data_IF_159933222605
#
_entry.id   IF_159933222605
#
_cell.length_a   1.000
_cell.length_b   1.000
_cell.length_c   1.000
_cell.angle_alpha   90.00
_cell.angle_beta   90.00
_cell.angle_gamma   90.00
#
_symmetry.space_group_name_H-M   'P 1'
#
loop_
_entity.id
_entity.type
_entity.pdbx_description
1 polymer ?
#
# COMPACT_ATOMS: atom_id res chain seq x y z
N UNK A 1 51.80 34.40 -4.92
CA UNK A 1 52.07 34.07 -3.69
C UNK A 1 50.61 33.16 -3.42
N UNK A 2 50.47 32.03 -2.78
CA UNK A 2 48.95 31.39 -2.35
C UNK A 2 47.77 32.72 -1.90
N UNK A 3 46.65 31.90 -2.14
CA UNK A 3 46.05 30.52 -2.65
C UNK A 3 44.27 30.31 -2.38
N UNK A 4 43.77 29.58 -2.28
CA UNK A 4 42.53 29.41 -1.72
C UNK A 4 41.05 29.20 -2.18
N UNK A 5 40.50 28.19 -2.59
CA UNK A 5 39.05 27.93 -3.11
C UNK A 5 38.39 28.27 -2.54
N UNK A 6 37.05 29.04 -2.43
CA UNK A 6 36.03 28.35 -2.02
C UNK A 6 35.14 28.12 -3.01
N UNK A 7 33.73 27.09 -3.01
CA UNK A 7 33.19 25.97 -3.91
C UNK A 7 31.47 26.48 -4.17
N UNK A 8 31.44 27.07 -4.68
CA UNK A 8 29.94 26.95 -5.47
C UNK A 8 28.69 25.67 -4.34
N UNK A 9 28.28 25.87 -3.11
CA UNK A 9 27.10 24.53 -3.04
C UNK A 9 25.71 24.90 -3.99
N UNK A 10 25.77 24.03 -4.79
CA UNK A 10 24.13 23.96 -5.40
C UNK A 10 23.48 23.36 -3.94
N UNK A 11 22.71 23.86 -3.76
CA UNK A 11 21.35 22.78 -2.69
C UNK A 11 20.69 22.13 -3.32
N UNK A 12 20.98 21.04 -3.22
CA UNK A 12 19.79 19.73 -3.41
C UNK A 12 19.15 19.98 -2.52
N UNK A 13 17.86 19.38 -3.16
CA UNK A 13 16.43 19.71 -2.34
C UNK A 13 16.72 17.51 -2.41
N UNK A 14 16.84 17.68 -1.10
CA UNK A 14 16.70 15.67 -0.91
C UNK A 14 15.20 15.29 -0.48
N UNK A 15 13.91 14.93 -1.40
CA UNK A 15 13.13 14.53 -1.00
C UNK A 15 13.30 13.53 -0.38
N UNK A 16 13.32 12.93 0.90
CA UNK A 16 13.41 11.63 1.67
C UNK A 16 11.78 10.93 1.98
N UNK A 17 11.25 10.01 0.94
CA UNK A 17 10.61 9.20 1.36
C UNK A 17 10.41 8.62 2.74
N UNK A 18 8.82 8.63 3.06
CA UNK A 18 8.56 8.80 4.79
C UNK A 18 9.52 7.48 5.39
N UNK A 19 10.21 6.34 4.84
CA UNK A 19 10.71 5.27 5.66
C UNK A 19 12.13 5.63 6.28
N UNK A 20 12.94 6.79 5.33
CA UNK A 20 13.89 7.49 6.15
C UNK A 20 13.60 7.98 7.57
N UNK A 21 13.09 9.08 7.85
CA UNK A 21 12.11 9.69 8.63
C UNK A 21 11.50 8.83 10.15
N UNK A 22 10.97 8.01 9.62
CA UNK A 22 11.12 7.16 10.63
C UNK A 22 11.75 6.09 11.41
N UNK A 23 13.34 5.55 10.75
CA UNK A 23 14.54 5.14 11.06
C UNK A 23 15.01 6.51 11.87
N UNK A 24 15.66 7.68 11.69
CA UNK A 24 16.23 8.75 12.04
C UNK A 24 15.30 8.80 13.64
N UNK A 25 13.92 9.14 13.65
CA UNK A 25 12.82 9.44 14.50
C UNK A 25 13.13 8.02 15.99
N UNK A 26 13.05 6.91 15.08
CA UNK A 26 13.88 5.77 16.29
C UNK A 26 15.14 5.87 16.79
N UNK A 27 15.89 5.53 16.05
CA UNK A 27 17.52 6.37 16.49
C UNK A 27 17.72 7.44 17.33
N UNK A 28 17.15 8.39 17.39
CA UNK A 28 17.20 9.76 18.01
C UNK A 28 16.22 9.52 19.09
N UNK A 29 15.53 8.49 19.68
CA UNK A 29 14.18 8.44 20.31
C UNK A 29 14.72 7.61 21.32
N UNK A 30 16.33 6.68 21.75
CA UNK A 30 16.57 6.24 22.17
C UNK A 30 17.83 6.81 23.17
N UNK A 31 17.07 7.49 24.07
CA UNK A 31 18.00 8.18 24.81
C UNK A 31 17.69 9.46 25.47
N UNK A 32 16.79 9.03 26.81
CA UNK A 32 16.60 9.42 28.35
C UNK A 32 15.58 9.59 29.02
N UNK A 33 15.99 8.76 29.91
CA UNK A 33 15.04 8.66 31.38
C UNK A 33 14.29 9.58 31.81
N UNK A 34 13.59 9.56 31.88
CA UNK A 34 12.58 10.81 33.06
C UNK A 34 13.55 10.63 34.54
N UNK A 35 13.10 12.18 35.05
CA UNK A 35 12.87 12.27 36.74
C UNK A 35 11.46 13.56 36.83
N UNK A 36 11.40 13.41 38.13
CA UNK A 36 9.99 14.24 38.75
C UNK A 36 10.58 15.49 38.72
N UNK A 37 9.27 16.44 39.84
CA UNK A 37 8.28 17.94 39.77
C UNK A 37 10.03 18.40 40.84
N UNK A 38 10.18 18.98 40.84
CA UNK A 38 9.85 20.36 41.74
C UNK A 38 10.17 21.95 41.39
N UNK A 39 10.22 22.97 42.31
CA UNK A 39 10.30 24.30 42.12
C UNK A 39 10.38 25.39 40.98
N UNK A 40 9.65 26.28 41.57
CA UNK A 40 9.30 27.72 41.50
C UNK A 40 10.67 28.11 41.65
N UNK A 41 11.14 29.20 40.87
CA UNK A 41 11.08 30.62 41.29
C UNK A 41 12.23 31.54 40.83
N UNK A 42 11.84 33.10 40.26
CA UNK A 42 12.68 33.82 40.04
C UNK A 42 14.11 34.31 38.47
N UNK A 43 13.27 34.95 37.97
CA UNK A 43 14.01 36.35 37.30
C UNK A 43 13.06 37.00 36.07
N UNK A 44 11.93 37.88 35.48
CA UNK A 44 12.06 39.07 35.87
C UNK A 44 13.00 39.72 34.43
N UNK A 45 12.12 39.97 33.66
CA UNK A 45 12.50 41.66 33.18
C UNK A 45 13.63 41.90 32.10
N UNK A 46 13.42 42.11 30.74
CA UNK A 46 12.95 43.65 30.33
C UNK A 46 12.29 44.25 29.08
N UNK A 47 11.67 45.10 29.48
CA UNK A 47 11.14 45.89 28.05
C UNK A 47 12.34 46.29 26.90
N UNK A 48 11.66 46.88 26.16
CA UNK A 48 12.09 48.43 25.61
C UNK A 48 11.95 48.01 23.62
N UNK A 49 11.46 48.32 23.00
CA UNK A 49 10.54 49.64 22.41
C UNK A 49 10.42 50.18 21.12
N UNK A 50 9.12 50.40 20.81
CA UNK A 50 8.65 50.58 19.76
C UNK A 50 9.13 51.86 18.54
N UNK A 51 9.09 51.42 17.09
CA UNK A 51 9.32 52.41 16.34
C UNK A 51 8.38 52.40 15.48
N UNK A 52 7.58 53.33 14.88
CA UNK A 52 6.34 53.41 13.88
C UNK A 52 6.93 54.31 12.97
N UNK A 53 6.60 54.09 12.02
CA UNK A 53 6.79 55.00 10.52
C UNK A 53 5.96 54.23 9.34
N UNK A 54 4.33 54.51 9.69
CA UNK A 54 3.58 55.19 8.28
C UNK A 54 3.62 54.15 6.97
N UNK A 55 2.64 54.34 6.58
CA UNK A 55 1.70 54.06 5.66
C UNK A 55 2.44 54.09 3.53
N UNK A 56 1.27 52.85 3.06
CA UNK A 56 1.08 52.85 1.87
C UNK A 56 0.03 51.77 1.75
N UNK A 57 -1.46 51.84 1.58
CA UNK A 57 -2.00 50.75 1.24
C UNK A 57 -2.26 50.65 -0.21
N UNK A 58 -2.38 49.09 -0.73
CA UNK A 58 -2.41 48.78 -1.73
C UNK A 58 -3.62 47.32 -1.38
N UNK A 59 -4.47 47.17 -2.58
CA UNK A 59 -5.61 46.89 -2.83
C UNK A 59 -5.21 44.79 -2.25
N UNK A 60 -6.42 44.74 -1.65
CA UNK A 60 -6.51 42.86 -1.34
C UNK A 60 -6.19 42.27 -2.86
N UNK A 61 -4.96 41.72 -2.91
CA UNK A 61 -5.08 41.08 -4.40
C UNK A 61 -5.65 39.47 -3.85
N UNK A 62 -6.89 38.99 -4.71
CA UNK A 62 -7.57 37.66 -4.39
C UNK A 62 -6.81 36.64 -4.39
N UNK A 63 -6.90 35.91 -3.46
CA UNK A 63 -6.24 34.82 -2.74
C UNK A 63 -6.54 33.56 -3.69
N UNK A 64 -5.69 32.66 -4.84
CA UNK A 64 -6.01 31.88 -5.58
C UNK A 64 -7.08 30.76 -5.00
N UNK A 65 -8.05 30.89 -5.72
CA UNK A 65 -9.16 29.71 -5.29
C UNK A 65 -8.44 28.30 -5.36
N UNK A 66 -8.19 28.10 -3.60
CA UNK A 66 -7.30 26.53 -3.49
C UNK A 66 -8.54 25.69 -4.21
N UNK A 67 -9.00 25.03 -5.15
CA UNK A 67 -9.08 24.13 -5.71
C UNK A 67 -9.76 23.20 -4.85
N UNK A 68 -10.82 22.60 -4.69
CA UNK A 68 -11.35 22.05 -3.32
C UNK A 68 -10.01 20.49 -3.57
N UNK A 69 -9.84 19.97 -2.15
CA UNK A 69 -8.96 18.72 -2.15
C UNK A 69 -9.93 18.16 -2.69
N UNK A 70 -9.35 17.15 -4.13
CA UNK A 70 -10.28 16.19 -5.01
C UNK A 70 -10.17 15.11 -3.88
N UNK A 71 -11.26 14.34 -3.36
CA UNK A 71 -11.62 13.27 -2.67
C UNK A 71 -10.65 12.17 -3.39
N UNK A 72 -9.63 11.61 -1.91
CA UNK A 72 -8.76 11.02 -2.04
C UNK A 72 -9.12 9.73 -3.01
N UNK A 73 -8.97 9.78 -4.06
CA UNK A 73 -9.06 8.58 -4.91
C UNK A 73 -8.11 7.19 -3.91
N UNK A 74 -8.60 6.20 -4.09
CA UNK A 74 -8.10 4.97 -3.47
C UNK A 74 -6.54 4.74 -4.10
N UNK A 75 -5.89 4.56 -3.43
CA UNK A 75 -3.93 4.85 -3.75
C UNK A 75 -3.36 3.65 -4.18
N UNK A 76 -4.04 2.73 -3.27
CA UNK A 76 -3.09 1.21 -3.97
C UNK A 76 -4.19 0.45 -4.11
N UNK A 77 -3.75 -0.64 -5.29
CA UNK A 77 -4.38 -1.97 -4.98
C UNK A 77 -4.20 -2.93 -4.00
N UNK A 78 -4.44 -3.63 -3.26
CA UNK A 78 -4.30 -4.11 -1.83
C UNK A 78 -3.99 -5.65 -1.89
N UNK A 79 -3.08 -6.09 -2.03
CA UNK A 79 -2.37 -7.69 -1.90
C UNK A 79 -2.55 -8.46 -1.13
N UNK A 80 -3.66 -9.16 -0.50
CA UNK A 80 -4.01 -10.28 0.98
C UNK A 80 -4.30 -11.43 0.65
N UNK A 81 -3.98 -11.99 1.62
CA UNK A 81 -4.44 -13.28 1.92
C UNK A 81 -3.83 -14.07 2.73
N UNK A 82 -3.74 -15.17 3.21
CA UNK A 82 -3.10 -15.77 4.04
C UNK A 82 -1.37 -16.47 3.64
N UNK A 83 -0.73 -16.31 4.61
CA UNK A 83 0.82 -16.63 4.39
C UNK A 83 0.63 -17.91 3.10
N UNK A 84 1.75 -18.01 3.06
CA UNK A 84 2.23 -19.17 1.85
C UNK A 84 0.91 -19.36 0.66
N UNK A 85 0.08 -18.43 0.26
CA UNK A 85 -0.57 -18.84 -0.92
C UNK A 85 0.20 -17.78 -2.10
N UNK A 86 0.84 -17.22 -2.10
CA UNK A 86 1.89 -16.85 -3.09
C UNK A 86 1.59 -15.48 -4.01
N UNK A 87 1.07 -14.81 -2.76
CA UNK A 87 1.08 -13.36 -2.96
C UNK A 87 2.25 -12.58 -3.89
N UNK A 88 3.00 -12.30 -2.65
CA UNK A 88 4.46 -11.89 -3.62
C UNK A 88 4.63 -12.30 -4.79
N UNK A 89 4.94 -13.62 -4.89
CA UNK A 89 5.15 -14.50 -6.33
C UNK A 89 4.42 -13.95 -7.68
N UNK A 90 3.23 -13.99 -7.63
CA UNK A 90 2.42 -13.07 -8.04
C UNK A 90 2.30 -11.22 -8.23
N UNK A 91 2.32 -11.05 -7.16
CA UNK A 91 3.03 -9.67 -7.70
C UNK A 91 4.64 -8.86 -8.25
N UNK A 92 5.23 -9.90 -8.22
CA UNK A 92 6.75 -9.70 -8.79
C UNK A 92 6.30 -9.85 -9.94
N UNK A 93 5.44 -11.41 -10.42
CA UNK A 93 5.27 -11.70 -11.56
C UNK A 93 4.23 -10.00 -12.35
N UNK A 94 3.55 -9.74 -11.64
CA UNK A 94 2.90 -8.70 -12.01
C UNK A 94 3.44 -7.72 -12.94
N UNK A 95 5.13 -7.14 -12.03
CA UNK A 95 5.64 -6.27 -12.71
C UNK A 95 6.75 -6.52 -13.11
N UNK A 96 7.67 -8.04 -13.10
CA UNK A 96 8.83 -8.06 -13.74
C UNK A 96 8.08 -9.20 -15.14
N UNK A 97 6.38 -9.83 -15.13
CA UNK A 97 6.61 -10.62 -16.33
C UNK A 97 7.19 -11.79 -15.98
N UNK A 98 8.23 -12.18 -15.38
CA UNK A 98 8.66 -13.85 -14.57
C UNK A 98 8.86 -13.59 -13.40
N UNK A 99 9.00 -14.67 -12.68
CA UNK A 99 9.31 -15.25 -11.37
C UNK A 99 11.33 -15.47 -11.80
N UNK A 100 12.11 -14.79 -10.97
CA UNK A 100 13.37 -14.94 -10.93
C UNK A 100 13.71 -15.72 -9.98
N UNK A 101 13.29 -15.17 -8.84
CA UNK A 101 14.15 -15.71 -7.73
C UNK A 101 13.57 -16.19 -6.93
N UNK A 102 13.56 -17.02 -5.37
CA UNK A 102 12.84 -17.63 -3.97
C UNK A 102 12.68 -16.73 -3.84
N UNK A 103 11.52 -17.03 -2.83
CA UNK A 103 10.32 -15.45 -2.36
C UNK A 103 10.10 -15.85 -1.00
N UNK A 104 10.89 -15.08 -0.10
CA UNK A 104 10.84 -15.27 1.53
C UNK A 104 9.48 -14.46 1.79
N UNK A 105 8.58 -14.89 3.26
CA UNK A 105 7.54 -15.09 3.64
C UNK A 105 7.67 -13.30 4.20
N UNK A 106 6.57 -12.39 3.56
CA UNK A 106 6.50 -11.37 3.67
C UNK A 106 6.29 -10.96 5.48
N UNK A 107 7.69 -10.12 6.02
CA UNK A 107 7.71 -9.43 7.20
C UNK A 107 7.14 -7.74 7.17
N UNK A 108 5.75 -7.86 7.18
CA UNK A 108 4.89 -6.62 7.37
C UNK A 108 4.45 -5.90 5.92
N UNK A 109 5.16 -5.29 4.98
CA UNK A 109 4.01 -4.99 3.90
C UNK A 109 5.39 -4.76 2.69
N UNK A 110 5.08 -4.78 1.16
CA UNK A 110 6.17 -4.63 0.67
C UNK A 110 4.79 -3.90 -0.63
N UNK A 111 5.87 -2.81 -1.08
CA UNK A 111 4.95 -1.81 -2.56
C UNK A 111 5.32 -1.88 -3.44
N UNK A 112 4.71 -2.21 -4.38
CA UNK A 112 5.39 -2.69 -6.14
C UNK A 112 4.35 -1.27 -6.85
N UNK A 113 5.21 -0.70 -7.27
CA UNK A 113 4.63 -0.21 -8.67
C UNK A 113 4.69 -0.24 -9.99
N UNK A 114 3.64 -0.53 -10.64
CA UNK A 114 3.60 -0.71 -12.19
C UNK A 114 3.23 0.27 -13.03
N UNK A 115 3.96 0.68 -13.84
CA UNK A 115 3.69 1.91 -15.00
C UNK A 115 3.49 0.98 -16.25
N UNK A 116 2.18 1.52 -16.77
CA UNK A 116 1.62 1.07 -18.38
C UNK A 116 1.34 2.43 -18.24
N UNK A 117 1.80 2.89 -20.12
CA UNK A 117 1.29 4.48 -20.33
C UNK A 117 1.64 5.21 -19.50
N UNK A 118 0.62 6.04 -19.57
CA UNK A 118 0.29 7.11 -18.20
C UNK A 118 -0.44 6.52 -17.21
N UNK A 119 -0.41 5.37 -16.62
CA UNK A 119 -1.42 4.94 -16.15
C UNK A 119 -0.26 4.39 -14.79
N UNK A 120 0.19 4.65 -13.91
CA UNK A 120 0.98 4.62 -12.30
C UNK A 120 -0.05 3.63 -11.40
N UNK A 121 0.38 2.49 -11.07
CA UNK A 121 -0.92 1.49 -10.23
C UNK A 121 0.44 1.12 -9.35
N UNK A 122 -0.05 1.30 -8.10
CA UNK A 122 0.55 0.91 -6.70
C UNK A 122 -0.06 -0.20 -6.52
N UNK A 123 0.85 -1.37 -5.82
CA UNK A 123 -0.01 -2.56 -5.33
C UNK A 123 1.04 -2.02 -3.84
N UNK A 124 0.08 -2.41 -3.11
CA UNK A 124 0.60 -2.90 -1.65
C UNK A 124 0.46 -3.80 -1.14
N UNK A 125 1.36 -4.89 -1.20
CA UNK A 125 0.97 -5.90 -0.62
C UNK A 125 1.33 -6.30 1.23
N UNK A 126 0.22 -7.01 2.17
CA UNK A 126 0.47 -7.12 3.13
C UNK A 126 0.89 -8.63 3.80
N UNK A 127 1.82 -8.72 4.36
CA UNK A 127 2.05 -10.34 4.93
C UNK A 127 0.47 -10.60 5.88
N UNK A 128 0.93 -12.13 5.11
CA UNK A 128 -0.16 -13.08 5.44
C UNK A 128 -0.50 -13.47 6.68
N UNK A 129 0.79 -14.07 7.93
CA UNK A 129 1.05 -14.53 9.06
C UNK A 129 -0.12 -13.97 9.90
N UNK A 130 -0.71 -15.03 10.83
CA UNK A 130 -2.07 -14.61 11.68
C UNK A 130 -1.42 -12.77 12.74
N UNK A 131 -0.35 -12.62 13.24
CA UNK A 131 -0.22 -11.90 13.40
C UNK A 131 -0.48 -10.02 12.90
N UNK A 132 0.18 -10.25 11.57
CA UNK A 132 -0.13 -9.11 10.84
C UNK A 132 -1.21 -9.59 9.82
N UNK A 133 -2.33 -10.40 10.44
CA UNK A 133 -3.74 -10.17 9.08
C UNK A 133 -4.54 -8.84 10.28
N UNK A 134 -4.07 -8.72 11.60
CA UNK A 134 -4.84 -7.62 12.17
C UNK A 134 -4.83 -6.31 11.65
N UNK A 135 -3.82 -5.93 10.61
CA UNK A 135 -3.28 -4.67 9.69
C UNK A 135 -3.91 -4.35 9.05
N UNK A 136 -4.60 -5.63 8.10
CA UNK A 136 -5.64 -5.65 6.89
C UNK A 136 -6.14 -4.30 6.19
N UNK A 137 -7.44 -4.48 7.63
CA UNK A 137 -8.42 -3.51 7.96
C UNK A 137 -7.98 -1.71 7.75
N UNK A 138 -6.64 -1.74 8.27
CA UNK A 138 -6.45 -0.64 8.08
C UNK A 138 -5.83 0.15 7.04
N UNK A 139 -6.00 -0.74 5.75
CA UNK A 139 -5.88 -0.08 4.92
C UNK A 139 -6.52 0.18 3.67
N UNK A 140 -7.96 -0.49 3.93
CA UNK A 140 -8.94 -0.95 2.80
C UNK A 140 -9.84 0.63 2.76
N UNK A 141 -9.74 1.49 3.39
CA UNK A 141 -10.24 3.14 3.21
C UNK A 141 -9.40 3.67 1.68
N UNK A 142 -8.25 2.97 1.78
CA UNK A 142 -7.51 3.54 0.57
C UNK A 142 -7.25 2.70 -0.44
N UNK A 143 -7.95 1.47 -0.55
CA UNK A 143 -7.95 0.66 -1.35
C UNK A 143 -9.02 0.97 -2.41
N UNK A 144 -8.11 0.81 -4.07
CA UNK A 144 -8.90 1.11 -5.41
C UNK A 144 -10.24 -0.31 -5.40
N UNK A 145 -8.92 -1.77 -5.49
CA UNK A 145 -9.25 -2.80 -5.37
C UNK A 145 -8.54 -3.59 -4.23
N UNK A 146 -9.02 -4.93 -3.97
CA UNK A 146 -8.34 -5.69 -3.39
C UNK A 146 -8.04 -7.34 -3.95
N UNK A 147 -6.95 -7.55 -4.00
CA UNK A 147 -6.60 -8.99 -4.87
C UNK A 147 -6.51 -9.64 -3.67
N UNK A 148 -7.08 -11.37 -3.08
CA UNK A 148 -7.38 -11.91 -2.39
C UNK A 148 -6.27 -13.53 -2.82
N UNK A 149 -5.55 -13.23 -2.42
CA UNK A 149 -4.53 -14.49 -3.17
C UNK A 149 -5.01 -16.17 -2.05
N UNK A 150 -5.27 -17.21 -2.93
CA UNK A 150 -6.03 -18.29 -2.23
C UNK A 150 -4.86 -19.29 -2.68
N UNK A 151 -4.47 -20.24 -2.07
CA UNK A 151 -3.84 -21.48 -2.36
C UNK A 151 -4.43 -22.45 -2.54
N UNK A 152 -4.87 -22.60 -3.88
CA UNK A 152 -5.68 -23.71 -4.29
C UNK A 152 -6.14 -25.48 -3.73
N UNK A 153 -4.34 -25.35 -3.05
CA UNK A 153 -3.91 -27.02 -2.77
C UNK A 153 -4.59 -27.12 -1.15
N UNK A 154 -4.57 -25.56 -0.28
CA UNK A 154 -4.56 -25.98 1.23
C UNK A 154 -6.62 -25.82 1.51
N UNK A 155 -6.98 -26.82 0.68
CA UNK A 155 -8.35 -26.93 1.20
C UNK A 155 -8.62 -26.90 3.06
N UNK A 156 -7.46 -27.26 3.43
CA UNK A 156 -7.81 -27.42 5.08
C UNK A 156 -8.00 -26.10 5.44
N UNK A 157 -7.07 -24.67 4.98
CA UNK A 157 -7.09 -23.23 5.16
C UNK A 157 -8.08 -21.98 4.56
N UNK A 158 -9.28 -23.48 4.02
CA UNK A 158 -10.08 -22.45 3.27
C UNK A 158 -11.24 -21.72 4.48
N UNK A 159 -11.58 -22.54 5.48
CA UNK A 159 -12.68 -21.96 6.17
C UNK A 159 -11.99 -20.76 6.81
N UNK A 160 -10.56 -20.66 7.26
CA UNK A 160 -9.81 -19.51 7.79
C UNK A 160 -9.60 -18.18 6.17
N UNK A 161 -9.58 -19.23 5.03
CA UNK A 161 -9.34 -17.80 4.43
C UNK A 161 -10.95 -17.27 3.98
N UNK A 162 -12.45 -17.77 4.39
CA UNK A 162 -13.24 -17.40 3.67
C UNK A 162 -13.59 -16.49 5.36
N UNK A 163 -13.29 -16.80 6.32
CA UNK A 163 -13.55 -15.92 7.73
C UNK A 163 -12.68 -14.53 7.53
N UNK A 164 -11.66 -14.34 7.17
CA UNK A 164 -10.87 -13.41 6.91
C UNK A 164 -11.52 -12.03 5.81
N UNK A 165 -11.81 -12.80 4.69
CA UNK A 165 -12.17 -12.27 3.52
C UNK A 165 -13.23 -11.60 3.78
N UNK A 166 -14.66 -12.32 4.43
CA UNK A 166 -15.45 -12.07 4.97
C UNK A 166 -15.74 -10.95 5.50
N UNK A 167 -14.74 -10.78 6.62
CA UNK A 167 -14.59 -10.15 7.63
C UNK A 167 -13.82 -8.41 7.31
N UNK A 168 -12.70 -8.87 6.05
CA UNK A 168 -12.58 -8.18 5.70
C UNK A 168 -13.37 -6.75 4.74
N UNK A 169 -14.25 -7.54 4.06
CA UNK A 169 -15.11 -6.59 3.10
C UNK A 169 -16.55 -6.28 3.68
N UNK A 170 -16.65 -6.82 5.08
CA UNK A 170 -17.75 -6.35 5.62
C UNK A 170 -17.72 -4.96 5.98
N UNK A 171 -16.56 -4.50 5.65
CA UNK A 171 -15.80 -2.97 6.20
C UNK A 171 -16.42 -2.25 4.86
N UNK A 172 -16.61 -2.39 3.79
CA UNK A 172 -16.54 -1.87 2.60
C UNK A 172 -17.08 -2.70 1.46
N UNK A 173 -18.76 -2.59 1.30
CA UNK A 173 -20.17 -3.35 0.59
C UNK A 173 -19.39 -3.29 -0.70
N UNK A 174 -18.84 -2.30 -1.58
CA UNK A 174 -18.75 -1.29 -2.54
C UNK A 174 -17.96 -1.84 -3.48
N UNK A 175 -16.17 -2.14 -2.43
CA UNK A 175 -15.17 -2.21 -3.16
C UNK A 175 -14.69 -3.26 -3.95
N UNK A 176 -14.27 -3.46 -5.00
CA UNK A 176 -13.97 -4.37 -6.20
C UNK A 176 -13.24 -5.37 -5.59
N UNK A 177 -13.63 -6.72 -5.76
CA UNK A 177 -13.00 -7.82 -5.23
C UNK A 177 -12.20 -8.80 -6.79
N UNK A 178 -11.14 -9.09 -6.48
CA UNK A 178 -10.19 -10.12 -7.23
C UNK A 178 -9.73 -11.06 -6.39
N UNK A 179 -10.20 -11.94 -6.63
CA UNK A 179 -10.17 -13.68 -6.13
C UNK A 179 -8.89 -14.61 -7.03
N UNK A 180 -7.44 -14.71 -6.80
CA UNK A 180 -6.69 -15.21 -7.49
C UNK A 180 -6.77 -16.66 -6.55
N UNK A 181 -7.36 -17.89 -7.25
CA UNK A 181 -7.27 -19.43 -7.50
C UNK A 181 -5.76 -19.69 -7.55
N UNK A 182 -4.69 -19.74 -6.68
CA UNK A 182 -3.34 -19.59 -7.03
C UNK A 182 -2.81 -21.06 -6.95
N UNK A 183 -2.13 -21.76 -7.93
CA UNK A 183 -1.25 -22.61 -7.77
C UNK A 183 -1.96 -23.92 -8.48
N UNK A 184 -2.66 -23.09 -9.40
CA UNK A 184 -3.71 -24.42 -10.24
C UNK A 184 -2.37 -25.37 -10.96
N UNK A 185 -1.43 -25.15 -10.72
CA UNK A 185 -0.44 -26.28 -11.59
C UNK A 185 -0.24 -27.35 -10.72
N UNK A 186 -0.34 -27.46 -9.53
CA UNK A 186 -0.20 -28.42 -8.82
C UNK A 186 -1.09 -29.53 -8.45
N UNK A 187 -0.51 -30.70 -8.14
CA UNK A 187 -1.52 -31.45 -7.70
C UNK A 187 -2.80 -31.34 -6.69
N UNK A 188 -3.47 -31.66 -6.49
CA UNK A 188 -4.42 -31.16 -5.83
C UNK A 188 -5.23 -29.97 -5.41
N UNK A 189 -4.98 -28.85 -6.53
CA UNK A 189 -5.42 -27.84 -6.85
C UNK A 189 -7.17 -28.08 -6.78
N UNK A 190 -7.76 -27.16 -5.94
CA UNK A 190 -9.24 -26.92 -5.98
C UNK A 190 -9.69 -26.17 -7.20
N UNK A 191 -11.12 -27.23 -8.14
CA UNK A 191 -11.88 -26.30 -9.26
C UNK A 191 -11.55 -24.77 -8.83
N UNK A 192 -12.19 -24.20 -9.32
CA UNK A 192 -12.51 -22.92 -9.56
C UNK A 192 -13.98 -22.67 -8.72
N UNK A 193 -14.82 -23.50 -9.38
CA UNK A 193 -16.26 -23.32 -8.71
C UNK A 193 -16.16 -24.27 -7.45
N UNK A 194 -15.78 -25.19 -7.25
CA UNK A 194 -15.45 -25.65 -5.64
C UNK A 194 -14.90 -24.42 -4.70
N UNK A 195 -13.66 -23.86 -4.97
CA UNK A 195 -13.29 -22.90 -4.43
C UNK A 195 -14.30 -21.37 -4.22
N UNK A 196 -15.18 -21.30 -5.58
CA UNK A 196 -16.21 -20.37 -5.45
C UNK A 196 -16.91 -20.57 -4.04
N UNK A 197 -17.77 -21.94 -4.28
CA UNK A 197 -18.39 -22.03 -3.13
C UNK A 197 -17.77 -21.95 -1.75
N UNK A 198 -16.46 -23.07 -1.35
CA UNK A 198 -15.84 -22.78 -0.28
C UNK A 198 -15.79 -21.67 -0.03
N UNK A 199 -15.35 -20.82 -0.47
CA UNK A 199 -14.73 -19.26 0.44
C UNK A 199 -16.37 -18.36 0.29
N UNK A 200 -17.60 -18.86 -0.03
CA UNK A 200 -19.02 -18.80 -0.20
C UNK A 200 -18.55 -17.00 -0.92
N UNK A 201 -18.46 -17.03 -2.19
CA UNK A 201 -17.66 -15.90 -2.74
C UNK A 201 -19.60 -15.29 -3.12
N UNK A 202 -20.90 -16.07 -3.26
CA UNK A 202 -21.91 -15.52 -3.64
C UNK A 202 -22.14 -14.43 -2.44
N UNK A 203 -22.13 -14.49 -1.44
CA UNK A 203 -22.29 -13.51 -0.28
C UNK A 203 -22.05 -12.81 -0.52
N UNK A 204 -20.36 -12.57 -0.73
CA UNK A 204 -19.79 -11.11 -0.94
C UNK A 204 -19.66 -10.51 -2.47
N UNK A 205 -20.62 -10.96 -3.32
CA UNK A 205 -20.81 -10.71 -4.69
C UNK A 205 -22.15 -9.68 -4.61
N UNK A 206 -23.05 -9.88 -4.10
CA UNK A 206 -24.22 -9.16 -4.39
C UNK A 206 -24.06 -7.77 -5.15
N UNK A 207 -23.37 -7.12 -4.50
CA UNK A 207 -23.13 -5.72 -4.52
C UNK A 207 -21.88 -5.19 -5.52
N UNK A 208 -20.94 -5.69 -5.54
CA UNK A 208 -19.52 -5.49 -6.03
C UNK A 208 -19.46 -6.24 -7.49
N UNK A 209 -18.20 -6.22 -7.78
CA UNK A 209 -17.50 -5.79 -9.16
C UNK A 209 -16.54 -7.41 -8.43
N UNK A 210 -16.80 -8.68 -8.55
CA UNK A 210 -15.84 -9.87 -8.33
C UNK A 210 -15.12 -10.50 -9.36
N UNK A 211 -14.30 -11.14 -9.52
CA UNK A 211 -13.63 -11.74 -10.21
C UNK A 211 -13.02 -12.71 -9.79
N UNK A 212 -12.79 -14.23 -10.11
CA UNK A 212 -12.00 -15.28 -9.73
C UNK A 212 -11.50 -15.73 -10.87
N UNK A 213 -10.14 -15.83 -10.46
CA UNK A 213 -9.20 -16.66 -11.99
C UNK A 213 -8.40 -17.36 -11.20
N UNK A 214 -7.25 -18.33 -12.54
CA UNK A 214 -7.33 -19.52 -11.48
C UNK A 214 -5.77 -18.99 -12.17
N UNK A 215 -4.67 -18.82 -10.90
CA UNK A 215 -3.24 -18.38 -11.25
C UNK A 215 -2.61 -19.40 -11.12
N UNK A 216 -1.24 -19.82 -11.73
CA UNK A 216 0.17 -20.85 -11.41
C UNK A 216 1.25 -19.47 -11.88
N UNK A 217 2.36 -19.64 -10.73
CA UNK A 217 3.36 -19.13 -11.12
C UNK A 217 4.39 -20.02 -10.65
N UNK A 218 5.44 -20.50 -11.51
CA UNK A 218 6.81 -21.13 -12.15
C UNK A 218 7.66 -20.25 -12.29
N UNK A 219 9.06 -20.86 -11.46
CA UNK A 219 10.02 -19.68 -11.41
C UNK A 219 11.14 -20.03 -12.61
N UNK A 220 11.23 -18.83 -13.40
CA UNK A 220 12.22 -19.02 -14.76
C UNK A 220 11.05 -19.49 -15.90
N UNK A 221 9.66 -19.50 -15.95
CA UNK A 221 9.09 -19.54 -16.84
C UNK A 221 7.97 -18.05 -16.96
N UNK A 222 7.44 -17.68 -18.25
CA UNK A 222 6.82 -17.00 -18.63
C UNK A 222 5.46 -16.78 -17.47
N UNK A 223 4.91 -15.67 -17.43
CA UNK A 223 3.41 -16.03 -17.23
C UNK A 223 2.11 -16.32 -17.41
N UNK A 224 1.67 -17.34 -16.35
CA UNK A 224 0.91 -18.02 -17.19
C UNK A 224 -0.52 -17.41 -17.62
N UNK A 225 -1.42 -17.90 -18.49
CA UNK A 225 -2.22 -16.86 -18.69
C UNK A 225 -3.38 -16.09 -17.80
N UNK A 226 -3.31 -17.11 -16.87
CA UNK A 226 -4.43 -16.63 -15.39
C UNK A 226 -3.50 -15.23 -15.06
N UNK A 227 -2.36 -15.25 -15.27
CA UNK A 227 -1.65 -14.37 -14.50
C UNK A 227 -1.81 -12.90 -15.28
N UNK A 228 -1.45 -13.06 -16.46
CA UNK A 228 -1.47 -12.13 -17.68
C UNK A 228 -3.18 -11.21 -17.47
N UNK A 229 -4.12 -12.53 -17.53
CA UNK A 229 -5.60 -12.13 -17.70
C UNK A 229 -5.86 -11.17 -16.50
N UNK A 230 -5.33 -11.53 -14.86
CA UNK A 230 -5.78 -10.98 -13.89
C UNK A 230 -5.30 -9.66 -13.35
N UNK A 231 -3.72 -9.43 -14.37
CA UNK A 231 -3.15 -8.08 -14.45
C UNK A 231 -3.40 -7.03 -15.71
N UNK A 232 -3.94 -7.70 -16.80
CA UNK A 232 -4.50 -6.67 -17.19
C UNK A 232 -5.83 -6.00 -16.88
N UNK A 233 -6.40 -7.24 -16.31
CA UNK A 233 -7.98 -6.70 -16.23
C UNK A 233 -7.87 -5.53 -14.16
N UNK A 234 -6.63 -5.58 -13.86
CA UNK A 234 -6.28 -4.78 -13.11
C UNK A 234 -6.21 -3.03 -13.66
N UNK A 235 -5.58 -3.15 -14.99
CA UNK A 235 -5.25 -2.01 -15.39
C UNK A 235 -6.56 -1.93 -16.49
N UNK A 236 -7.63 -2.41 -16.76
CA UNK A 236 -8.05 -2.03 -17.33
C UNK A 236 -9.69 -1.09 -16.14
N UNK A 237 -9.77 -2.14 -14.82
CA UNK A 237 -10.05 -1.28 -13.83
C UNK A 237 -9.65 -0.07 -12.98
N UNK A 238 -8.42 0.30 -13.45
CA UNK A 238 -7.88 1.10 -12.90
C UNK A 238 -7.56 2.60 -14.37
N UNK A 239 -7.62 2.06 -15.78
CA UNK A 239 -7.78 2.88 -16.65
C UNK A 239 -8.84 4.07 -16.53
N UNK A 240 -8.56 5.51 -16.86
CA UNK A 240 -9.90 6.33 -16.98
C UNK A 240 -10.72 5.73 -18.03
N UNK A 241 -11.98 6.61 -17.64
CA UNK A 241 -12.88 6.54 -18.48
C UNK A 241 -12.00 7.68 -19.61
N UNK A 242 -12.29 7.26 -21.11
CA UNK A 242 -11.83 8.35 -21.85
C UNK A 242 -13.26 8.70 -22.06
#
# INVERSE_FOLDING_TARGET
>A
MAGLREVGMVGAALALTGGLVYIIWNLLSTGKKKPDKKDESLLKQEKIQDVKTDITAQAPVQAPVLSEPAKPKGTWVLVLGLEGAGKTSVLHCFATGSLEQDVTPTEGFNAVSINKEDLQIEFLEIGGTENLRAYWKMYLSKALVVIYVVDSTDKARFPLAKEHLHKLLSTNPLLPLMVLANKQDLAGACSITDLHEALDLAAVGEERKLFLIGTSVRKGEELSSGVQDARDLVIQMLAPDD
#
